data_IF_427856481105
#
_entry.id   IF_427856481105
#
_cell.length_a   1.000
_cell.length_b   1.000
_cell.length_c   1.000
_cell.angle_alpha   90.00
_cell.angle_beta   90.00
_cell.angle_gamma   90.00
#
_symmetry.space_group_name_H-M   'P 1'
#
loop_
_entity.id
_entity.type
_entity.pdbx_description
1 polymer ?
#
# COMPACT_ATOMS: atom_id res chain seq x y z
N UNK A 1 -20.72 0.99 -18.62
CA UNK A 1 -19.89 0.39 -18.69
C UNK A 1 -18.77 1.64 -18.61
N UNK A 2 -18.93 2.64 -19.83
CA UNK A 2 -18.24 3.49 -19.54
C UNK A 2 -18.30 4.99 -18.70
N UNK A 3 -19.03 4.66 -18.21
CA UNK A 3 -20.20 5.57 -17.10
C UNK A 3 -19.75 5.18 -15.32
N UNK A 4 -19.77 3.94 -15.48
CA UNK A 4 -18.95 2.96 -14.33
C UNK A 4 -17.87 3.37 -14.49
N UNK A 5 -16.84 3.05 -15.58
CA UNK A 5 -15.31 3.47 -15.55
C UNK A 5 -15.04 4.72 -14.68
N UNK A 6 -15.78 5.70 -15.01
CA UNK A 6 -15.32 6.96 -14.96
C UNK A 6 -15.63 7.21 -13.13
N UNK A 7 -16.70 6.82 -12.98
CA UNK A 7 -16.60 6.47 -11.32
C UNK A 7 -15.85 6.04 -10.07
N UNK A 8 -14.76 5.14 -10.75
CA UNK A 8 -13.93 4.53 -10.01
C UNK A 8 -12.73 5.69 -9.93
N UNK A 9 -11.46 5.10 -8.66
CA UNK A 9 -10.54 6.22 -8.42
C UNK A 9 -9.85 5.99 -9.90
N UNK A 10 -8.51 7.31 -10.00
CA UNK A 10 -8.01 6.80 -11.08
C UNK A 10 -6.88 5.64 -10.54
N UNK A 11 -6.29 5.28 -9.70
CA UNK A 11 -5.77 3.91 -9.58
C UNK A 11 -6.35 2.64 -9.80
N UNK A 12 -7.64 2.85 -9.46
CA UNK A 12 -8.40 1.41 -9.87
C UNK A 12 -9.18 1.10 -11.03
N UNK A 13 -8.90 2.09 -11.79
CA UNK A 13 -9.20 2.43 -13.02
C UNK A 13 -7.58 2.13 -13.88
N UNK A 14 -6.55 1.88 -13.43
CA UNK A 14 -5.62 2.07 -14.08
C UNK A 14 -4.48 0.54 -13.75
N UNK A 15 -5.53 -0.20 -12.70
CA UNK A 15 -4.75 -1.40 -12.29
C UNK A 15 -3.31 -0.90 -11.49
N UNK A 16 -3.64 0.41 -10.93
CA UNK A 16 -2.27 0.64 -10.13
C UNK A 16 -2.53 1.62 -8.84
N UNK A 17 -2.93 0.73 -7.88
CA UNK A 17 -3.43 1.01 -6.52
C UNK A 17 -2.93 2.18 -6.06
N UNK A 18 -1.34 2.20 -6.05
CA UNK A 18 -0.62 3.28 -5.38
C UNK A 18 -0.46 3.83 -6.57
N UNK A 19 -0.69 4.46 -7.60
CA UNK A 19 -0.78 5.48 -8.01
C UNK A 19 0.65 5.69 -9.17
N UNK A 20 1.67 4.62 -9.48
CA UNK A 20 2.55 4.16 -9.76
C UNK A 20 2.89 5.48 -11.10
N UNK A 21 4.14 6.34 -10.91
CA UNK A 21 4.13 7.21 -12.03
C UNK A 21 4.87 6.92 -13.01
N UNK A 22 4.64 7.36 -14.47
CA UNK A 22 5.03 6.71 -15.46
C UNK A 22 6.41 7.12 -15.87
N UNK A 23 7.57 6.29 -16.02
CA UNK A 23 8.98 6.95 -16.32
C UNK A 23 9.63 6.20 -17.46
N UNK A 24 10.88 6.12 -17.71
CA UNK A 24 11.12 5.20 -18.01
C UNK A 24 11.80 3.60 -17.80
N UNK A 25 10.91 3.17 -16.78
CA UNK A 25 11.13 1.94 -16.66
C UNK A 25 10.08 0.89 -16.84
N UNK A 26 10.24 -0.18 -17.59
CA UNK A 26 9.85 -1.20 -18.22
C UNK A 26 9.04 -2.10 -17.39
N UNK A 27 8.18 -1.40 -16.48
CA UNK A 27 7.52 -2.44 -15.56
C UNK A 27 6.88 -3.74 -16.43
N UNK A 28 7.06 -4.70 -15.45
CA UNK A 28 6.33 -5.99 -15.84
C UNK A 28 4.82 -5.79 -15.68
N UNK A 29 4.32 -6.64 -16.60
CA UNK A 29 2.69 -6.04 -16.79
C UNK A 29 1.73 -4.80 -17.22
N UNK A 30 3.04 -3.74 -17.63
CA UNK A 30 2.35 -2.19 -18.06
C UNK A 30 1.08 -2.89 -19.51
N UNK A 31 -0.03 -2.28 -19.57
CA UNK A 31 -0.48 -2.35 -20.80
C UNK A 31 0.15 -1.98 -22.01
N UNK A 32 0.23 -2.36 -23.24
CA UNK A 32 1.09 -2.30 -24.43
C UNK A 32 0.53 -0.98 -24.62
N UNK A 33 -0.55 -0.22 -24.61
CA UNK A 33 -1.29 1.12 -24.62
C UNK A 33 -1.65 1.84 -23.71
N UNK A 34 -1.03 2.91 -23.07
CA UNK A 34 -0.70 3.90 -21.63
C UNK A 34 -2.11 5.27 -21.99
N UNK A 35 -3.05 5.05 -21.56
CA UNK A 35 -4.48 6.59 -22.16
C UNK A 35 -3.91 7.53 -21.19
N UNK A 36 -3.96 6.78 -20.02
CA UNK A 36 -3.26 7.58 -18.65
C UNK A 36 -1.72 8.56 -19.46
N UNK A 37 -1.93 9.80 -18.40
CA UNK A 37 -0.60 11.02 -19.45
C UNK A 37 0.32 10.32 -18.07
N UNK A 38 0.22 10.33 -16.88
CA UNK A 38 1.17 10.47 -16.09
C UNK A 38 0.87 9.39 -14.82
N UNK A 39 0.13 8.64 -14.92
CA UNK A 39 0.14 7.42 -14.06
C UNK A 39 0.59 5.63 -15.13
N UNK A 40 1.33 4.68 -14.88
CA UNK A 40 1.35 3.58 -15.16
C UNK A 40 -0.26 2.73 -15.44
N UNK A 41 -0.54 2.49 -16.53
CA UNK A 41 -1.69 1.54 -16.78
C UNK A 41 -1.20 -0.13 -16.64
N UNK A 42 -1.68 -0.72 -15.54
CA UNK A 42 -1.62 -2.39 -15.93
C UNK A 42 -2.45 -3.24 -16.47
N UNK A 43 -1.87 -4.44 -16.39
CA UNK A 43 -3.13 -5.23 -16.91
C UNK A 43 -3.99 -5.97 -15.94
N UNK A 44 -3.16 -6.31 -15.04
CA UNK A 44 -4.19 -6.20 -13.58
C UNK A 44 -3.51 -6.14 -12.64
N UNK A 45 -4.18 -5.60 -10.75
CA UNK A 45 -4.15 -5.20 -9.96
C UNK A 45 -2.78 -5.83 -9.03
N UNK A 46 -2.63 -7.27 -9.38
CA UNK A 46 -1.27 -7.72 -8.82
C UNK A 46 -0.16 -7.12 -9.95
N UNK A 47 -0.12 -7.15 -11.31
CA UNK A 47 0.89 -6.02 -11.44
C UNK A 47 0.91 -4.77 -11.02
N UNK A 48 0.68 -4.14 -10.60
CA UNK A 48 0.46 -2.87 -9.84
C UNK A 48 0.83 -2.86 -8.59
N UNK A 49 0.42 -3.97 -8.33
CA UNK A 49 0.73 -3.52 -6.75
C UNK A 49 2.64 -4.58 -7.01
N UNK A 50 2.76 -5.20 -7.99
CA UNK A 50 3.88 -5.69 -8.09
C UNK A 50 4.79 -4.39 -8.07
N UNK A 51 4.66 -3.54 -9.18
CA UNK A 51 5.64 -2.48 -9.18
C UNK A 51 6.03 -1.25 -8.07
N UNK A 52 4.74 -1.21 -7.13
CA UNK A 52 4.30 -0.82 -6.38
C UNK A 52 5.57 -1.15 -4.77
N UNK A 53 5.58 -2.69 -4.51
CA UNK A 53 6.78 -3.34 -3.88
C UNK A 53 7.86 -3.26 -3.89
N UNK A 54 7.78 -3.32 -5.53
CA UNK A 54 9.82 -3.36 -5.99
C UNK A 54 9.86 -1.47 -5.92
N UNK A 55 9.12 -0.99 -6.20
CA UNK A 55 9.96 1.00 -5.54
C UNK A 55 9.94 0.88 -4.23
N UNK A 56 9.28 0.35 -3.25
CA UNK A 56 9.17 -0.28 -1.66
C UNK A 56 10.11 -0.82 -1.54
N UNK A 57 10.80 -1.73 -2.09
CA UNK A 57 12.05 -2.73 -1.83
C UNK A 57 13.40 -1.82 -1.76
N UNK A 58 12.99 -0.56 -3.01
CA UNK A 58 14.18 0.31 -3.55
C UNK A 58 14.51 1.06 -2.68
N UNK A 59 13.40 1.97 -1.95
CA UNK A 59 13.37 3.30 -1.12
C UNK A 59 14.89 2.13 0.01
N UNK A 60 14.53 0.86 0.78
CA UNK A 60 15.40 0.49 1.58
C UNK A 60 16.67 -0.12 1.07
N UNK A 61 16.53 -0.73 -0.06
CA UNK A 61 17.96 -1.13 -0.50
C UNK A 61 19.28 0.17 -1.21
N UNK A 62 18.28 1.27 -1.43
CA UNK A 62 19.19 1.80 -1.98
C UNK A 62 19.24 3.32 -0.92
N UNK A 63 18.41 3.67 -0.53
CA UNK A 63 18.36 4.77 0.25
C UNK A 63 18.21 4.35 1.87
N UNK A 64 18.03 3.77 2.79
CA UNK A 64 17.89 2.99 3.68
C UNK A 64 16.16 3.34 4.10
N UNK A 65 15.36 4.10 3.95
CA UNK A 65 14.33 4.54 4.10
C UNK A 65 13.62 3.07 4.92
N UNK A 66 13.62 3.45 6.14
CA UNK A 66 12.93 2.01 6.82
C UNK A 66 11.69 2.34 7.38
N UNK A 67 11.65 3.82 8.33
CA UNK A 67 10.37 3.77 8.73
C UNK A 67 9.46 4.90 8.08
N UNK A 68 7.97 4.19 8.74
CA UNK A 68 6.88 4.69 8.04
C UNK A 68 6.87 6.21 7.35
N UNK A 69 7.34 7.45 8.60
CA UNK A 69 7.66 8.93 8.02
C UNK A 69 8.55 8.86 6.79
N UNK A 70 9.75 8.41 6.62
CA UNK A 70 10.79 8.29 5.61
C UNK A 70 9.99 7.84 4.21
N UNK A 71 9.20 6.41 4.11
CA UNK A 71 9.16 5.76 3.13
C UNK A 71 7.84 6.67 2.76
N UNK A 72 6.51 7.22 3.38
CA UNK A 72 5.80 7.83 3.40
C UNK A 72 6.27 9.48 2.43
N UNK A 73 7.05 9.60 2.95
CA UNK A 73 7.73 11.33 3.05
C UNK A 73 8.24 11.47 1.29
N UNK A 74 8.89 10.17 1.22
CA UNK A 74 9.56 9.98 -0.57
C UNK A 74 8.57 9.29 -1.43
N UNK A 75 7.42 9.07 -0.91
CA UNK A 75 6.43 8.63 -1.59
C UNK A 75 5.32 9.54 -2.36
N UNK A 76 4.88 10.42 -1.30
CA UNK A 76 4.33 11.59 -1.32
C UNK A 76 4.62 12.88 -0.94
N UNK A 77 5.88 13.73 -1.40
CA UNK A 77 7.05 14.76 -1.10
C UNK A 77 5.68 15.58 -0.85
N UNK A 78 5.77 16.74 0.02
CA UNK A 78 5.09 17.82 0.13
C UNK A 78 4.42 19.01 -1.30
N UNK A 79 5.30 18.85 -1.93
CA UNK A 79 5.29 19.81 -2.63
C UNK A 79 3.93 19.37 -3.88
N UNK A 80 3.36 18.04 -3.84
CA UNK A 80 2.50 17.62 -4.21
C UNK A 80 1.47 16.91 -3.19
N UNK A 81 1.88 16.98 -2.37
CA UNK A 81 0.44 16.28 -1.35
C UNK A 81 0.33 17.05 -0.11
N UNK A 82 -0.63 16.86 0.93
CA UNK A 82 -0.36 16.78 2.82
C UNK A 82 0.10 15.57 3.45
N UNK A 83 1.62 15.45 3.10
CA UNK A 83 3.11 14.37 3.82
C UNK A 83 1.96 13.76 4.93
N UNK A 84 2.01 14.76 5.99
CA UNK A 84 1.72 14.62 7.14
C UNK A 84 0.24 14.10 7.65
N UNK A 85 -0.97 14.51 6.84
CA UNK A 85 -2.37 13.42 6.58
C UNK A 85 -1.99 12.10 5.94
N UNK A 86 -1.26 12.15 5.59
CA UNK A 86 -0.93 10.99 4.70
C UNK A 86 0.20 10.09 5.86
N UNK A 87 1.00 10.35 6.42
CA UNK A 87 2.30 9.95 7.36
C UNK A 87 1.01 9.30 8.51
N UNK A 88 0.24 10.03 8.90
CA UNK A 88 -1.34 10.08 10.10
C UNK A 88 -1.79 8.91 9.59
N UNK A 89 -2.59 8.99 8.41
CA UNK A 89 -3.70 8.16 8.03
C UNK A 89 -2.82 6.80 7.73
N UNK A 90 -1.56 6.25 7.65
CA UNK A 90 -0.80 5.38 6.98
C UNK A 90 -1.00 4.53 9.10
N UNK A 91 0.01 5.43 9.99
CA UNK A 91 -0.07 5.10 11.53
C UNK A 91 -1.50 4.31 11.85
N UNK A 92 -2.35 5.59 12.15
CA UNK A 92 -3.67 4.98 12.38
C UNK A 92 -3.81 3.81 11.54
N UNK A 93 -3.95 3.41 10.19
CA UNK A 93 -4.35 2.16 9.93
C UNK A 93 -3.73 1.00 10.54
N UNK A 94 -2.37 1.43 10.16
CA UNK A 94 -1.11 0.29 10.90
C UNK A 94 -1.27 -0.13 12.35
N UNK A 95 -1.80 0.73 13.40
CA UNK A 95 -1.75 1.18 14.06
C UNK A 95 -0.52 1.08 15.32
N UNK A 96 0.59 1.78 14.53
CA UNK A 96 1.88 1.84 14.54
C UNK A 96 2.30 3.55 14.77
N UNK A 97 3.37 4.01 15.38
CA UNK A 97 4.01 5.39 14.90
C UNK A 97 4.89 5.90 14.16
N UNK A 98 4.94 7.03 13.68
CA UNK A 98 5.63 7.53 11.95
C UNK A 98 7.28 6.94 12.41
N UNK A 99 7.59 6.82 13.59
CA UNK A 99 8.94 5.95 13.56
C UNK A 99 9.13 4.61 13.46
N UNK A 100 7.85 4.06 13.26
CA UNK A 100 8.30 2.35 13.13
C UNK A 100 8.84 1.79 11.87
N UNK A 101 9.74 1.08 12.51
CA UNK A 101 10.58 0.63 11.34
C UNK A 101 9.86 -0.77 10.96
N UNK A 102 9.81 -0.64 9.71
CA UNK A 102 8.94 -1.82 8.84
C UNK A 102 10.26 -3.10 8.17
N UNK A 103 9.88 -4.06 8.19
CA UNK A 103 9.85 -5.14 8.39
C UNK A 103 10.00 -5.73 7.06
N UNK A 104 10.69 -5.09 5.55
CA UNK A 104 10.04 -5.55 4.27
C UNK A 104 10.50 -7.09 4.42
N UNK A 105 10.82 -8.34 5.28
CA UNK A 105 10.95 -9.40 5.24
C UNK A 105 9.56 -10.20 5.40
N UNK A 106 9.13 -9.18 6.25
CA UNK A 106 7.58 -9.84 6.63
C UNK A 106 6.54 -9.09 6.11
N UNK A 107 5.92 -10.03 5.10
CA UNK A 107 4.85 -9.54 4.56
C UNK A 107 3.24 -9.38 5.03
N UNK A 108 3.16 -9.87 6.17
CA UNK A 108 2.74 -8.72 6.87
C UNK A 108 2.41 -7.44 7.17
N UNK A 109 3.68 -6.75 7.44
CA UNK A 109 3.83 -5.26 7.69
C UNK A 109 3.58 -4.72 6.04
N UNK A 110 4.20 -5.72 5.36
CA UNK A 110 4.12 -5.23 3.52
C UNK A 110 2.96 -5.06 3.14
N UNK A 111 2.06 -5.62 3.31
CA UNK A 111 0.14 -5.76 3.38
C UNK A 111 -0.03 -4.93 3.93
N UNK A 112 0.17 -4.84 5.41
CA UNK A 112 -0.78 -3.44 6.08
C UNK A 112 0.00 -2.30 5.60
N UNK A 113 1.17 -2.17 5.24
CA UNK A 113 1.69 -0.82 4.38
C UNK A 113 0.94 -0.65 3.09
N UNK A 114 0.85 -1.26 1.89
CA UNK A 114 0.44 -1.54 0.89
C UNK A 114 -1.39 -1.48 0.94
N UNK A 115 -2.30 -2.03 2.09
CA UNK A 115 -3.24 -1.90 2.48
C UNK A 115 -3.65 -0.47 2.63
N UNK A 116 -3.23 0.47 3.44
CA UNK A 116 -3.00 1.56 4.12
C UNK A 116 -2.79 2.71 3.05
N UNK A 117 -1.71 2.08 2.23
CA UNK A 117 -1.46 3.28 1.12
C UNK A 117 -2.41 3.14 0.24
N UNK A 118 -3.40 2.23 -0.26
CA UNK A 118 -4.32 2.08 -1.19
C UNK A 118 -5.68 2.85 -0.78
N UNK A 119 -6.01 3.22 0.42
CA UNK A 119 -6.71 3.61 0.88
C UNK A 119 -7.00 5.17 0.88
N UNK A 120 -5.29 5.82 1.19
CA UNK A 120 -5.22 6.76 1.11
C UNK A 120 -5.07 7.15 -0.16
N UNK A 121 -4.68 6.53 -1.50
CA UNK A 121 -4.13 6.81 -2.49
C UNK A 121 -5.53 6.91 -3.29
N UNK A 122 -6.79 6.05 -3.06
CA UNK A 122 -7.86 6.17 -3.47
C UNK A 122 -9.36 6.67 -2.68
N UNK A 123 -8.95 7.27 -1.40
CA UNK A 123 -9.93 7.76 -1.01
C UNK A 123 -11.06 6.73 -0.41
N UNK A 124 -12.18 7.32 0.18
CA UNK A 124 -13.41 6.79 0.61
C UNK A 124 -13.98 5.62 -0.32
N UNK A 125 -13.75 5.03 -1.62
CA UNK A 125 -13.79 4.24 -2.42
C UNK A 125 -13.46 2.85 -1.84
N UNK A 126 -12.36 2.81 -1.32
CA UNK A 126 -12.27 1.50 -0.33
C UNK A 126 -12.32 2.19 1.09
N UNK A 127 -13.47 1.42 1.85
CA UNK A 127 -13.63 0.91 3.28
C UNK A 127 -12.72 -0.28 3.52
N UNK A 128 -12.06 -0.54 4.75
CA UNK A 128 -11.43 -2.08 5.02
C UNK A 128 -11.95 -2.97 4.36
N UNK A 129 -13.36 -3.37 4.15
CA UNK A 129 -14.10 -4.74 3.86
C UNK A 129 -13.92 -4.54 2.27
N UNK A 130 -14.17 -3.79 1.83
CA UNK A 130 -14.21 -3.57 0.30
C UNK A 130 -12.47 -3.53 -0.34
N UNK A 131 -11.90 -3.34 0.96
CA UNK A 131 -10.22 -3.26 0.51
C UNK A 131 -10.03 -4.96 0.44
N UNK A 132 -10.25 -5.47 1.07
CA UNK A 132 -10.16 -6.99 1.74
C UNK A 132 -11.02 -7.99 0.46
N UNK A 133 -12.38 -7.74 0.24
CA UNK A 133 -12.65 -8.44 -1.01
C UNK A 133 -12.69 -8.57 -1.92
N UNK A 134 -11.96 -6.96 -2.50
CA UNK A 134 -11.52 -7.08 -4.41
C UNK A 134 -9.90 -6.94 -4.45
N UNK A 135 -9.22 -6.37 -3.07
CA UNK A 135 -7.92 -6.43 -3.50
C UNK A 135 -6.50 -6.95 -2.64
N UNK A 136 -7.13 -7.37 -1.49
CA UNK A 136 -6.03 -8.17 -0.74
C UNK A 136 -5.13 -9.54 -1.70
N UNK A 137 -6.20 -10.22 -2.57
CA UNK A 137 -6.20 -11.22 -3.40
C UNK A 137 -4.58 -10.98 -4.80
N UNK A 138 -5.27 -9.73 -5.30
CA UNK A 138 -4.05 -9.45 -5.88
C UNK A 138 -3.09 -8.72 -5.59
N UNK A 139 -3.10 -7.96 -4.12
CA UNK A 139 -2.31 -7.24 -2.99
C UNK A 139 -0.88 -8.48 -2.84
N UNK A 140 -1.34 -10.03 -2.50
CA UNK A 140 -0.86 -10.56 -2.20
C UNK A 140 0.13 -11.11 -3.45
N UNK A 141 -0.85 -11.26 -4.84
CA UNK A 141 0.08 -11.66 -6.02
C UNK A 141 1.07 -11.00 -6.36
N UNK A 142 0.60 -9.68 -5.98
CA UNK A 142 2.12 -8.94 -6.63
C UNK A 142 3.32 -8.59 -5.10
N UNK A 143 3.13 -8.78 -4.56
CA UNK A 143 3.76 -9.01 -3.13
C UNK A 143 4.67 -10.41 -3.37
N UNK A 144 4.14 -11.57 -3.96
CA UNK A 144 4.63 -13.02 -4.60
C UNK A 144 5.74 -12.56 -5.63
N UNK A 145 5.27 -11.84 -6.33
CA UNK A 145 6.14 -11.79 -7.75
C UNK A 145 7.30 -10.90 -7.64
N UNK A 146 7.02 -9.36 -6.59
CA UNK A 146 8.50 -8.73 -6.39
C UNK A 146 9.20 -9.45 -5.42
N UNK A 147 8.70 -10.67 -4.17
CA UNK A 147 9.71 -10.53 -3.55
C UNK A 147 10.07 -12.20 -3.79
N UNK A 148 9.50 -13.40 -4.94
CA UNK A 148 9.87 -14.32 -5.40
C UNK A 148 8.55 -15.31 -4.26
N UNK A 149 8.87 -17.01 -4.82
CA UNK A 149 8.59 -17.57 -4.21
C UNK A 149 9.50 -18.28 -3.02
N UNK A 150 8.43 -19.33 -2.22
CA UNK A 150 8.98 -19.58 -1.07
C UNK A 150 10.41 -19.71 -0.51
N UNK A 151 11.36 -19.82 -1.48
CA UNK A 151 12.47 -20.35 -1.42
C UNK A 151 13.29 -18.96 -0.89
N UNK A 152 12.77 -17.62 -1.65
CA UNK A 152 13.24 -16.23 -1.17
C UNK A 152 12.77 -15.36 0.03
N UNK A 153 11.14 -16.31 0.37
CA UNK A 153 10.74 -16.09 1.31
C UNK A 153 11.35 -16.64 2.89
N UNK A 154 11.82 -17.77 2.85
CA UNK A 154 12.50 -18.83 4.33
C UNK A 154 13.91 -17.92 4.54
N UNK A 155 14.55 -17.19 3.63
CA UNK A 155 15.45 -16.39 4.07
C UNK A 155 14.98 -14.84 4.82
N UNK A 156 13.77 -14.66 4.58
CA UNK A 156 13.46 -13.27 5.33
C UNK A 156 11.92 -13.91 6.57
N UNK A 157 11.87 -15.21 6.56
CA UNK A 157 10.98 -15.93 7.78
C UNK A 157 11.71 -16.21 9.07
N UNK A 158 12.82 -15.00 9.24
CA UNK A 158 13.42 -15.51 10.51
C UNK A 158 12.09 -14.72 11.89
N UNK A 159 11.30 -15.18 12.13
CA UNK A 159 10.55 -15.10 13.30
C UNK A 159 10.45 -16.48 13.93
N UNK A 160 10.80 -17.21 15.10
CA UNK A 160 10.74 -18.58 15.00
C UNK A 160 9.06 -19.14 15.48
N UNK A 161 8.55 -17.89 16.08
CA UNK A 161 7.39 -17.63 16.99
C UNK A 161 6.22 -17.77 16.06
N UNK A 162 6.49 -17.13 14.76
CA UNK A 162 4.92 -17.66 13.47
C UNK A 162 5.18 -18.67 12.57
N UNK A 163 6.52 -19.28 12.97
CA UNK A 163 6.23 -20.78 12.14
C UNK A 163 5.95 -21.81 11.99
N UNK A 164 4.86 -21.65 13.31
CA UNK A 164 3.86 -23.38 13.71
C UNK A 164 2.36 -22.92 13.17
N UNK A 165 1.98 -21.86 13.25
CA UNK A 165 0.28 -22.10 12.86
C UNK A 165 -0.18 -21.17 12.01
N UNK A 166 0.29 -20.24 11.08
CA UNK A 166 -0.93 -20.16 10.25
C UNK A 166 -0.51 -20.34 8.68
N UNK A 167 -1.65 -21.31 8.01
CA UNK A 167 -1.74 -21.51 6.89
C UNK A 167 -2.19 -20.34 6.11
N UNK A 168 -1.26 -19.86 4.82
CA UNK A 168 -1.36 -18.63 3.94
C UNK A 168 -2.73 -17.95 3.93
N UNK A 169 -4.00 -18.97 4.21
CA UNK A 169 -5.76 -18.25 4.11
C UNK A 169 -5.51 -17.51 5.81
N UNK A 170 -5.66 -18.28 6.59
CA UNK A 170 -5.55 -18.07 7.83
C UNK A 170 -4.70 -16.50 8.37
N UNK A 171 -3.57 -16.29 8.01
CA UNK A 171 -2.92 -15.44 8.57
C UNK A 171 -3.77 -14.02 7.37
N UNK A 172 -3.90 -14.14 5.88
CA UNK A 172 -4.72 -13.39 4.91
C UNK A 172 -6.24 -13.32 5.73
N UNK A 173 -7.18 -13.78 6.09
CA UNK A 173 -8.65 -14.06 6.99
C UNK A 173 -8.15 -12.75 8.10
N UNK A 174 -7.14 -13.31 9.00
CA UNK A 174 -6.62 -12.39 10.28
C UNK A 174 -6.76 -10.79 9.80
N UNK A 175 -5.31 -10.38 8.98
CA UNK A 175 -5.26 -9.50 8.12
C UNK A 175 -6.32 -8.63 8.12
N UNK A 176 -7.56 -9.30 7.39
CA UNK A 176 -8.74 -9.36 6.90
C UNK A 176 -9.21 -8.37 8.56
N UNK A 177 -9.66 -9.54 9.10
CA UNK A 177 -10.16 -9.33 10.01
C UNK A 177 -9.89 -8.01 10.81
N UNK A 178 -8.76 -7.56 11.16
CA UNK A 178 -8.00 -6.79 11.50
C UNK A 178 -8.23 -5.39 10.82
N UNK A 179 -8.28 -5.52 9.02
CA UNK A 179 -8.42 -4.30 8.71
C UNK A 179 -9.98 -3.98 8.76
N UNK A 180 -10.95 -4.68 8.34
CA UNK A 180 -12.33 -4.57 8.49
C UNK A 180 -12.55 -4.05 9.99
N UNK A 181 -12.07 -4.64 11.01
CA UNK A 181 -12.14 -4.13 12.42
C UNK A 181 -11.76 -2.32 12.75
N UNK A 182 -10.87 -1.90 11.62
CA UNK A 182 -11.07 -0.18 11.77
C UNK A 182 -11.95 0.54 11.26
N UNK A 183 -12.59 1.29 11.94
CA UNK A 183 -13.60 2.34 11.70
C UNK A 183 -12.99 3.33 10.98
N UNK A 184 -12.77 3.63 10.04
CA UNK A 184 -12.32 4.54 9.42
C UNK A 184 -13.04 5.80 8.77
N UNK A 185 -14.25 5.55 9.09
CA UNK A 185 -15.55 6.25 8.78
C UNK A 185 -15.33 7.80 9.50
N UNK A 186 -14.32 7.74 10.43
CA UNK A 186 -14.22 8.67 11.18
C UNK A 186 -13.36 10.14 10.97
N UNK A 187 -12.72 9.64 9.91
CA UNK A 187 -11.53 10.84 9.22
C UNK A 187 -12.14 11.51 8.45
N UNK A 188 -12.77 11.89 8.49
CA UNK A 188 -13.48 13.34 7.88
C UNK A 188 -12.34 14.10 7.50
N UNK A 189 -12.70 15.19 6.12
CA UNK A 189 -11.50 15.90 6.22
C UNK A 189 -11.47 17.02 6.69
N UNK A 190 -12.54 17.57 7.56
CA UNK A 190 -12.77 18.46 8.59
C UNK A 190 -11.80 18.05 9.83
N UNK A 191 -11.10 16.78 10.10
CA UNK A 191 -10.31 16.94 11.22
C UNK A 191 -9.02 16.62 10.33
N UNK A 192 -8.01 16.93 9.68
CA UNK A 192 -7.53 17.46 8.95
C UNK A 192 -6.71 18.76 9.62
N UNK A 193 -7.14 19.73 9.66
CA UNK A 193 -6.58 20.88 10.37
C UNK A 193 -6.30 20.28 12.18
N UNK A 194 -7.48 19.87 13.08
CA UNK A 194 -6.71 19.48 13.96
C UNK A 194 -4.85 18.37 13.88
N UNK A 195 -5.03 17.25 12.90
CA UNK A 195 -3.61 16.81 12.84
C UNK A 195 -2.91 17.68 12.43
N UNK A 196 -2.78 18.79 11.76
CA UNK A 196 -1.76 19.64 11.82
C UNK A 196 -1.29 20.54 13.11
N UNK A 197 -2.13 20.66 13.61
CA UNK A 197 -1.62 21.33 15.32
C UNK A 197 -1.26 19.95 16.21
N UNK A 198 -1.51 19.07 15.97
CA UNK A 198 -0.70 18.02 17.15
C UNK A 198 0.90 17.39 16.13
N UNK A 199 0.71 17.50 15.05
CA UNK A 199 2.15 17.17 14.44
C UNK A 199 2.53 18.05 14.28
N UNK A 200 2.44 19.48 14.54
CA UNK A 200 3.67 20.78 14.41
C UNK A 200 3.86 20.95 16.23
N UNK A 201 3.75 20.28 16.74
CA UNK A 201 3.61 20.51 18.42
C UNK A 201 4.78 19.22 19.08
N UNK A 202 5.05 18.20 18.11
CA UNK A 202 5.57 16.77 18.46
C UNK A 202 6.66 17.07 17.85
#
# INVERSE_FOLDING_TARGET
>A
MEKERKQKPRGIRNNNPLNIVQTKDKWQGLREKQYDKRFCEFIDMAHGYRAAFIVLKNYIKKHGWVTIEQIVSHWAPKNENDTAVYIFAVCNFMDVKKDHVMDFGNMPDMLMLASAMTVVENGSYYNPQKLYYDLWRPMYEGYKMAFGSRKNLAALEYSPDLHHKIHDVEFLELLAQRVADKDFNHLELDDSYKIREAYSQA
#
